data_IF_937928016115
#
_entry.id   IF_937928016115
#
_cell.length_a   1.000
_cell.length_b   1.000
_cell.length_c   1.000
_cell.angle_alpha   90.00
_cell.angle_beta   90.00
_cell.angle_gamma   90.00
#
_symmetry.space_group_name_H-M   'P 1'
#
loop_
_entity.id
_entity.type
_entity.pdbx_description
1 polymer ?
#
# COMPACT_ATOMS: atom_id res chain seq x y z
N UNK A 1 -19.43 -14.89 9.49
CA UNK A 1 -19.64 -13.94 8.75
C UNK A 1 -18.65 -12.68 9.96
N UNK A 2 -18.04 -12.50 10.75
CA UNK A 2 -16.94 -11.15 11.43
C UNK A 2 -15.87 -11.11 10.33
N UNK A 3 -15.29 -12.23 10.34
CA UNK A 3 -14.26 -11.86 9.40
C UNK A 3 -14.09 -11.47 8.03
N UNK A 4 -15.28 -11.30 7.56
CA UNK A 4 -15.73 -10.95 6.35
C UNK A 4 -15.59 -9.11 6.28
N UNK A 5 -15.98 -8.86 7.18
CA UNK A 5 -16.58 -7.45 7.38
C UNK A 5 -14.84 -7.03 7.92
N UNK A 6 -14.20 -7.28 8.85
CA UNK A 6 -12.90 -6.79 8.76
C UNK A 6 -11.93 -7.37 7.80
N UNK A 7 -12.22 -7.82 7.01
CA UNK A 7 -11.33 -8.28 5.57
C UNK A 7 -11.61 -6.89 4.60
N UNK A 8 -13.00 -6.80 4.54
CA UNK A 8 -13.52 -5.87 3.66
C UNK A 8 -13.04 -4.42 4.19
N UNK A 9 -13.06 -4.19 5.37
CA UNK A 9 -12.70 -2.72 6.03
C UNK A 9 -11.14 -2.47 6.07
N UNK A 10 -10.08 -3.81 5.98
CA UNK A 10 -8.71 -3.52 5.75
C UNK A 10 -8.71 -3.15 4.29
N UNK A 11 -9.13 -3.73 3.19
CA UNK A 11 -8.91 -3.91 2.22
C UNK A 11 -9.02 -2.25 2.07
N UNK A 12 -10.59 -1.48 2.25
CA UNK A 12 -10.71 -0.32 1.97
C UNK A 12 -9.68 0.59 2.80
N UNK A 13 -9.00 0.00 3.68
CA UNK A 13 -8.58 1.30 4.66
C UNK A 13 -6.73 0.99 3.44
N UNK A 14 -6.70 0.03 3.35
CA UNK A 14 -5.12 -0.01 2.15
C UNK A 14 -5.28 0.31 1.01
N UNK A 15 -6.94 0.68 0.01
CA UNK A 15 -7.29 1.25 -0.44
C UNK A 15 -6.73 3.04 -0.42
N UNK A 16 -7.22 3.50 0.59
CA UNK A 16 -6.90 4.56 0.73
C UNK A 16 -5.49 4.81 1.21
N UNK A 17 -4.63 4.27 2.17
CA UNK A 17 -3.47 4.56 2.08
C UNK A 17 -2.54 4.76 0.75
N UNK A 18 -3.41 3.80 0.30
CA UNK A 18 -2.22 3.89 -1.17
C UNK A 18 -2.37 4.98 -2.10
N UNK A 19 -3.63 5.35 -2.22
CA UNK A 19 -3.99 6.98 -2.79
C UNK A 19 -3.14 7.44 -2.02
N UNK A 20 -2.96 8.05 -0.69
CA UNK A 20 -2.13 8.80 0.17
C UNK A 20 -0.83 8.80 -0.21
N UNK A 21 -0.24 7.61 -0.28
CA UNK A 21 0.76 7.61 -0.81
C UNK A 21 1.33 7.88 -2.05
N UNK A 22 0.35 7.38 -3.00
CA UNK A 22 0.54 8.36 -4.55
C UNK A 22 0.47 10.01 -4.46
N UNK A 23 -0.55 10.27 -3.68
CA UNK A 23 -0.39 11.93 -3.28
C UNK A 23 0.66 12.67 -2.74
N UNK A 24 1.43 12.09 -1.63
CA UNK A 24 2.45 12.64 -1.18
C UNK A 24 3.57 12.04 -2.08
N UNK A 25 3.67 10.94 -2.90
CA UNK A 25 5.05 11.39 -3.80
C UNK A 25 4.60 12.06 -5.18
N UNK A 26 3.55 12.21 -5.33
CA UNK A 26 3.38 13.42 -6.04
C UNK A 26 3.98 14.92 -5.66
N UNK A 27 3.44 15.33 -4.26
CA UNK A 27 3.89 16.66 -3.44
C UNK A 27 5.33 16.50 -3.40
N UNK A 28 5.80 15.53 -3.54
CA UNK A 28 7.74 15.08 -3.05
C UNK A 28 8.19 15.72 -4.78
N UNK A 29 7.26 15.60 -5.50
CA UNK A 29 7.85 15.58 -7.25
C UNK A 29 8.17 14.49 -7.76
N UNK A 30 7.61 13.25 -7.23
CA UNK A 30 8.11 12.13 -7.82
C UNK A 30 6.64 11.26 -8.79
N UNK A 31 6.88 10.50 -9.82
CA UNK A 31 5.51 10.30 -10.39
C UNK A 31 5.49 8.64 -9.84
N UNK A 32 4.25 8.61 -9.76
CA UNK A 32 3.34 7.45 -9.09
C UNK A 32 3.54 6.55 -10.22
N UNK A 33 3.51 6.55 -11.53
CA UNK A 33 3.35 5.62 -12.10
C UNK A 33 5.10 4.94 -12.02
N UNK A 34 5.90 5.39 -11.34
CA UNK A 34 7.16 4.10 -11.44
C UNK A 34 7.12 3.33 -10.65
N UNK A 35 6.22 3.54 -9.38
CA UNK A 35 5.53 2.71 -8.59
C UNK A 35 4.81 1.53 -8.68
N UNK A 36 5.35 0.91 -9.34
CA UNK A 36 3.99 -0.19 -10.30
C UNK A 36 3.57 -1.30 -8.90
N UNK A 37 4.44 -1.40 -8.01
CA UNK A 37 3.71 -1.87 -6.98
C UNK A 37 2.85 -1.39 -6.01
N UNK A 38 2.44 -0.12 -5.99
CA UNK A 38 1.71 0.91 -5.40
C UNK A 38 0.27 0.58 -6.25
N UNK A 39 0.52 0.71 -7.73
CA UNK A 39 -0.83 0.39 -8.59
C UNK A 39 -1.36 -0.81 -8.24
N UNK A 40 -0.54 -1.60 -8.18
CA UNK A 40 -0.78 -3.55 -7.93
C UNK A 40 -1.88 -3.57 -6.39
N UNK A 41 -1.05 -3.04 -5.95
CA UNK A 41 -1.68 -3.35 -4.27
C UNK A 41 -3.10 -2.49 -4.35
N UNK A 42 -3.47 -1.02 -4.80
CA UNK A 42 -4.53 -0.84 -4.80
C UNK A 42 -5.47 -1.08 -5.67
N UNK A 43 -4.77 -2.20 -7.10
CA UNK A 43 -5.97 -2.87 -7.31
C UNK A 43 -6.06 -3.95 -7.16
N UNK A 44 -5.51 -4.44 -5.95
CA UNK A 44 -5.45 -5.71 -5.45
C UNK A 44 -7.22 -5.69 -4.03
N UNK A 45 -6.61 -4.87 -3.65
CA UNK A 45 -7.32 -3.87 -2.45
C UNK A 45 -8.55 -3.91 -2.86
N UNK A 46 -8.74 -2.94 -3.83
CA UNK A 46 -10.22 -2.47 -4.62
C UNK A 46 -10.88 -3.69 -5.07
N UNK A 47 -10.21 -4.49 -5.99
CA UNK A 47 -11.00 -5.74 -5.81
C UNK A 47 -10.90 -7.04 -4.94
N UNK A 48 -10.53 -6.90 -4.33
CA UNK A 48 -10.21 -7.72 -2.90
C UNK A 48 -10.06 -8.89 -3.21
N UNK A 49 -8.91 -8.97 -4.36
CA UNK A 49 -8.53 -10.31 -4.61
C UNK A 49 -7.24 -11.42 -3.47
N UNK A 50 -8.05 -12.77 -2.98
CA UNK A 50 -7.66 -12.99 -2.16
C UNK A 50 -5.84 -13.36 -2.42
N UNK A 51 -5.59 -13.93 -3.80
CA UNK A 51 -5.13 -14.50 -4.02
C UNK A 51 -3.41 -13.11 -3.71
N UNK A 52 -3.98 -12.27 -4.56
CA UNK A 52 -3.19 -11.27 -4.75
C UNK A 52 -2.69 -10.39 -3.11
N UNK A 53 -3.90 -10.08 -1.96
CA UNK A 53 -3.72 -10.39 -0.51
C UNK A 53 -2.58 -10.64 -0.21
N UNK A 54 -2.06 -11.80 -0.34
CA UNK A 54 -1.37 -12.72 0.18
C UNK A 54 0.02 -12.44 -0.56
N UNK A 55 0.16 -11.54 -1.74
CA UNK A 55 1.26 -10.71 -2.44
C UNK A 55 1.46 -9.43 -1.98
N UNK A 56 0.53 -8.62 -1.15
CA UNK A 56 0.76 -7.14 -0.83
C UNK A 56 1.80 -6.65 -0.25
N UNK A 57 2.98 -7.36 0.87
CA UNK A 57 4.11 -7.17 1.29
C UNK A 57 4.99 -7.02 0.05
N UNK A 58 5.68 -8.03 -0.84
CA UNK A 58 6.31 -8.60 -2.06
C UNK A 58 6.33 -7.63 -2.69
N UNK A 59 5.07 -6.49 -2.91
CA UNK A 59 4.67 -5.61 -3.47
C UNK A 59 5.13 -4.18 -3.29
N UNK A 60 4.73 -3.94 -2.11
CA UNK A 60 5.07 -2.85 -1.58
C UNK A 60 6.88 -2.70 -0.95
N UNK A 61 7.26 -3.78 -0.56
CA UNK A 61 8.70 -3.68 -0.23
C UNK A 61 9.66 -3.29 -1.58
N UNK A 62 9.08 -3.19 -3.13
CA UNK A 62 9.78 -3.37 -3.79
C UNK A 62 9.83 -1.71 -4.36
N UNK A 63 8.53 -1.10 -4.24
CA UNK A 63 8.55 0.49 -4.47
C UNK A 63 8.73 1.21 -3.42
N UNK A 64 8.65 0.40 -1.33
CA UNK A 64 9.06 1.28 -0.59
C UNK A 64 10.74 1.32 -0.74
N UNK A 65 11.40 0.52 -1.07
CA UNK A 65 12.89 0.33 -1.63
C UNK A 65 13.41 1.26 -2.46
N UNK A 66 12.64 1.26 -3.33
CA UNK A 66 12.69 2.62 -4.30
C UNK A 66 12.50 4.00 -3.87
N UNK A 67 11.87 4.37 -3.08
CA UNK A 67 10.98 5.59 -2.39
C UNK A 67 12.46 6.06 -1.52
N UNK A 68 13.20 5.20 -0.65
CA UNK A 68 13.60 4.95 -0.09
C UNK A 68 15.10 5.13 -0.34
N UNK A 69 15.53 4.35 -1.46
CA UNK A 69 16.81 4.64 -2.76
C UNK A 69 16.83 5.86 -3.07
N UNK A 70 15.95 6.57 -3.59
CA UNK A 70 15.35 8.16 -3.87
C UNK A 70 15.61 9.21 -3.03
N UNK A 71 15.98 8.39 -1.55
CA UNK A 71 15.82 9.52 -0.69
C UNK A 71 14.61 10.45 -0.16
N UNK A 72 13.52 9.94 -1.00
CA UNK A 72 11.76 10.58 -1.01
C UNK A 72 11.72 10.22 0.33
N UNK A 73 11.83 10.34 1.59
CA UNK A 73 11.72 10.38 3.01
C UNK A 73 11.12 11.27 3.84
N UNK A 74 9.90 11.42 3.97
CA UNK A 74 9.43 12.07 5.41
C UNK A 74 8.42 11.58 6.40
N UNK A 75 8.31 11.86 7.40
CA UNK A 75 7.88 10.75 8.60
C UNK A 75 6.37 11.13 8.06
N UNK A 76 5.75 11.63 7.46
CA UNK A 76 4.53 11.37 6.80
C UNK A 76 4.22 10.02 6.46
N UNK A 77 5.16 10.06 5.24
CA UNK A 77 5.63 9.25 4.11
C UNK A 77 5.31 7.78 4.65
N UNK A 78 6.74 8.12 6.03
CA UNK A 78 7.22 6.93 6.55
C UNK A 78 6.12 6.43 7.65
N UNK A 79 5.23 7.34 8.29
CA UNK A 79 4.35 6.52 8.81
C UNK A 79 2.80 5.95 8.09
N UNK A 80 2.49 6.57 6.94
CA UNK A 80 1.63 5.82 5.72
C UNK A 80 1.97 4.20 4.72
N UNK A 81 3.60 4.34 5.27
CA UNK A 81 4.13 2.92 4.79
C UNK A 81 3.96 2.34 5.64
N UNK A 82 4.56 2.46 6.88
CA UNK A 82 3.91 1.08 8.02
C UNK A 82 3.05 1.07 8.37
N UNK A 83 1.90 2.01 8.24
CA UNK A 83 0.29 1.70 8.03
C UNK A 83 -0.15 0.45 7.03
N UNK A 84 0.53 0.88 5.86
CA UNK A 84 0.29 -0.24 4.74
C UNK A 84 0.97 -1.71 4.88
N UNK A 85 2.19 -2.12 6.26
CA UNK A 85 2.31 -3.16 5.90
C UNK A 85 2.08 -3.72 7.66
N UNK A 86 1.47 -3.06 8.04
CA UNK A 86 0.38 -3.50 9.12
C UNK A 86 -0.99 -4.18 8.79
N UNK A 87 -1.59 -3.59 7.97
CA UNK A 87 -2.72 -3.89 7.33
C UNK A 87 -2.67 -5.14 6.51
N UNK A 88 -1.19 -5.16 5.64
CA UNK A 88 -0.94 -6.07 4.85
C UNK A 88 -1.13 -7.43 5.47
N UNK A 89 -0.16 -7.38 6.68
CA UNK A 89 0.29 -8.46 7.89
C UNK A 89 -1.44 -9.16 8.31
N UNK A 90 -2.15 -8.31 8.22
CA UNK A 90 -3.31 -8.45 8.69
C UNK A 90 -4.44 -9.25 7.67
N UNK A 91 -3.86 -8.76 6.78
CA UNK A 91 -4.73 -8.80 5.68
C UNK A 91 -4.10 -10.72 4.93
N UNK A 92 -2.50 -10.87 5.17
CA UNK A 92 -2.32 -11.87 4.64
C UNK A 92 -2.62 -13.67 5.33
N UNK A 93 -3.20 -13.30 6.91
CA UNK A 93 -3.88 -14.05 7.85
C UNK A 93 -4.90 -15.17 7.01
#
# INVERSE_FOLDING_TARGET
MVLSMDKEKLCSELFEIMNEISELLKDYGENPIEYRGLGKVKNIAKNRDPEGLKNISGYLDGDFRMIYDNRVSSEKLEKKMQQAYLISDKLSI
#
